data_IF_545320200889
#
_entry.id   IF_545320200889
#
_cell.length_a   1.000
_cell.length_b   1.000
_cell.length_c   1.000
_cell.angle_alpha   90.00
_cell.angle_beta   90.00
_cell.angle_gamma   90.00
#
_symmetry.space_group_name_H-M   'P 1'
#
loop_
_entity.id
_entity.type
_entity.pdbx_description
1 polymer ?
#
# COMPACT_ATOMS: atom_id res chain seq x y z
N UNK A 1 -3.84 22.25 -24.91
CA UNK A 1 -3.44 21.55 -24.09
C UNK A 1 -4.07 20.07 -24.67
N UNK A 2 -3.41 18.70 -25.02
CA UNK A 2 -3.83 17.82 -25.02
C UNK A 2 -4.21 17.10 -23.97
N UNK A 3 -5.64 16.52 -23.92
CA UNK A 3 -5.96 15.08 -22.42
C UNK A 3 -5.38 14.15 -22.63
N UNK A 4 -4.32 13.79 -21.87
CA UNK A 4 -4.07 12.62 -21.93
C UNK A 4 -4.71 11.61 -20.23
N UNK A 5 -4.88 10.33 -20.68
CA UNK A 5 -5.17 9.22 -20.00
C UNK A 5 -4.00 9.07 -18.60
N UNK A 6 -4.26 8.51 -17.39
CA UNK A 6 -3.44 8.67 -16.53
C UNK A 6 -2.78 7.33 -16.82
N UNK A 7 -1.27 7.25 -16.75
CA UNK A 7 -0.55 6.08 -16.83
C UNK A 7 -0.70 4.87 -16.70
N UNK A 8 -0.91 4.93 -15.26
CA UNK A 8 -1.68 3.78 -14.24
C UNK A 8 -2.91 2.70 -15.07
N UNK A 9 -3.98 3.60 -15.17
CA UNK A 9 -5.39 3.46 -15.73
C UNK A 9 -4.74 2.93 -17.14
N UNK A 10 -3.86 3.68 -17.94
CA UNK A 10 -3.78 2.78 -19.23
C UNK A 10 -3.15 1.58 -19.19
N UNK A 11 -2.30 0.97 -18.47
CA UNK A 11 -1.47 0.02 -18.33
C UNK A 11 -2.43 -0.96 -17.15
N UNK A 12 -3.56 -1.19 -16.88
CA UNK A 12 -4.04 -2.03 -15.93
C UNK A 12 -4.57 -3.00 -16.75
N UNK A 13 -4.95 -4.05 -16.65
CA UNK A 13 -5.29 -5.37 -16.83
C UNK A 13 -3.76 -5.78 -18.17
N UNK A 14 -3.29 -4.92 -18.41
CA UNK A 14 -2.05 -5.31 -19.53
C UNK A 14 -0.73 -5.24 -19.46
N UNK A 15 -0.14 -4.47 -18.54
CA UNK A 15 0.88 -4.88 -17.62
C UNK A 15 0.69 -4.54 -16.00
N UNK A 16 -0.10 -4.46 -15.25
CA UNK A 16 0.06 -4.25 -13.94
C UNK A 16 -1.55 -4.38 -13.48
N UNK A 17 -1.39 -5.00 -12.44
CA UNK A 17 -2.92 -5.69 -12.08
C UNK A 17 -3.28 -4.21 -11.23
N UNK A 18 -4.83 -4.18 -10.75
CA UNK A 18 -5.62 -3.48 -10.14
C UNK A 18 -4.98 -3.23 -8.32
N UNK A 19 -4.87 -2.27 -7.92
CA UNK A 19 -4.21 -2.23 -6.42
C UNK A 19 -5.45 -2.82 -5.39
N UNK A 20 -6.68 -3.15 -6.24
CA UNK A 20 -7.87 -3.04 -5.37
C UNK A 20 -8.67 -3.86 -5.83
N UNK A 21 -9.02 -5.38 -5.88
CA UNK A 21 -9.99 -6.65 -6.52
C UNK A 21 -10.81 -6.49 -5.52
N UNK A 22 -11.98 -6.21 -6.28
CA UNK A 22 -13.36 -6.67 -5.08
C UNK A 22 -14.50 -5.89 -6.31
N UNK A 23 -15.34 -6.83 -6.04
CA UNK A 23 -17.12 -6.20 -6.68
C UNK A 23 -17.45 -6.05 -5.41
N UNK A 24 -18.56 -4.93 -5.46
CA UNK A 24 -19.62 -4.90 -4.81
C UNK A 24 -20.98 -4.38 -4.97
N UNK A 25 -22.75 -4.52 -4.90
CA UNK A 25 -23.31 -3.75 -5.45
C UNK A 25 -23.54 -2.84 -5.42
N UNK A 26 -24.31 -1.77 -6.04
CA UNK A 26 -24.13 -0.16 -6.10
C UNK A 26 -24.35 0.18 -4.35
N UNK A 27 -25.13 -0.16 -3.73
CA UNK A 27 -25.32 0.20 -2.04
C UNK A 27 -24.26 0.77 -1.33
N UNK A 28 -23.51 -1.24 -1.07
CA UNK A 28 -22.36 -1.09 -0.43
C UNK A 28 -20.77 -0.49 -1.05
N UNK A 29 -20.84 -0.29 -2.49
CA UNK A 29 -19.68 0.20 -2.76
C UNK A 29 -18.67 1.32 -2.47
N UNK A 30 -19.74 2.49 -1.84
CA UNK A 30 -18.85 3.56 -1.21
C UNK A 30 -18.87 3.48 0.03
N UNK A 31 -19.20 2.14 0.62
CA UNK A 31 -18.61 1.82 1.95
C UNK A 31 -17.31 1.47 1.73
N UNK A 32 -17.09 -0.08 0.78
CA UNK A 32 -16.11 -0.27 0.65
C UNK A 32 -14.92 0.44 0.26
N UNK A 33 -15.32 1.92 -0.55
CA UNK A 33 -14.55 2.47 -1.01
C UNK A 33 -13.93 2.97 0.14
N UNK A 34 -14.46 3.48 0.82
CA UNK A 34 -14.29 4.65 2.27
C UNK A 34 -13.26 3.47 3.24
N UNK A 35 -13.96 2.42 3.55
CA UNK A 35 -12.91 1.42 4.00
C UNK A 35 -11.15 1.04 3.18
N UNK A 36 -11.89 0.91 2.07
CA UNK A 36 -9.65 1.27 1.81
C UNK A 36 -8.71 2.12 1.54
N UNK A 37 -9.73 3.06 1.25
CA UNK A 37 -8.89 4.63 1.61
C UNK A 37 -8.08 4.85 3.59
N UNK A 38 -9.47 4.52 4.37
CA UNK A 38 -8.82 4.11 5.37
C UNK A 38 -7.41 3.52 5.83
N UNK A 39 -7.77 2.22 5.66
CA UNK A 39 -6.45 0.77 5.44
C UNK A 39 -5.51 1.64 4.58
N UNK A 40 -5.48 1.78 3.73
CA UNK A 40 -4.57 2.84 2.88
C UNK A 40 -3.98 3.83 3.57
N UNK A 41 -4.58 5.17 4.29
CA UNK A 41 -4.12 5.96 5.36
C UNK A 41 -3.34 5.47 6.05
N UNK A 42 -3.92 4.79 7.26
CA UNK A 42 -3.42 3.97 7.96
C UNK A 42 -2.19 3.40 7.58
N UNK A 43 -1.61 2.53 6.74
CA UNK A 43 -0.49 1.50 6.37
C UNK A 43 0.33 2.83 6.20
N UNK A 44 -0.12 4.04 5.40
CA UNK A 44 0.69 4.81 4.72
C UNK A 44 1.48 5.73 6.29
N UNK A 45 1.25 5.81 7.12
CA UNK A 45 1.83 6.58 8.52
C UNK A 45 2.69 5.25 8.86
N UNK A 46 2.81 4.06 8.57
CA UNK A 46 3.85 3.41 8.71
C UNK A 46 4.66 3.15 7.50
N UNK A 47 4.56 3.65 6.02
CA UNK A 47 5.08 3.62 5.43
C UNK A 47 6.71 3.96 4.91
N UNK A 48 6.90 5.15 5.92
CA UNK A 48 8.20 5.67 6.13
C UNK A 48 9.19 4.90 6.61
N UNK A 49 9.03 4.42 7.19
CA UNK A 49 9.95 3.86 8.35
C UNK A 49 10.01 2.12 7.68
N UNK A 50 9.20 1.35 7.23
CA UNK A 50 8.90 0.53 6.69
C UNK A 50 9.17 -0.20 5.26
N UNK A 51 9.73 0.77 4.70
CA UNK A 51 9.51 1.32 2.91
C UNK A 51 8.11 0.42 2.34
N UNK A 52 7.02 1.04 2.65
CA UNK A 52 5.91 0.23 1.71
C UNK A 52 6.07 1.17 0.44
N UNK A 53 5.92 -0.04 -0.68
CA UNK A 53 6.27 0.12 -2.19
C UNK A 53 4.40 -0.14 -2.75
N UNK A 54 4.00 -0.52 -2.31
CA UNK A 54 2.19 -0.79 -2.60
C UNK A 54 1.17 -1.83 -1.48
N UNK A 55 0.41 -1.07 -1.56
CA UNK A 55 -0.29 -1.77 -0.71
C UNK A 55 -2.13 -2.94 -1.85
N UNK A 56 -1.87 -4.00 -1.68
CA UNK A 56 -3.18 -5.12 -2.53
C UNK A 56 -4.22 -4.96 -1.84
N UNK A 57 -5.33 -4.77 -2.02
CA UNK A 57 -6.53 -4.96 -1.08
C UNK A 57 -7.61 -6.19 -2.15
N UNK A 58 -8.09 -7.21 -1.01
CA UNK A 58 -8.99 -8.24 -2.08
C UNK A 58 -9.93 -8.50 -0.92
N UNK A 59 -11.25 -8.42 -1.58
CA UNK A 59 -12.22 -9.27 -1.08
C UNK A 59 -13.28 -9.74 -1.51
N UNK A 60 -13.63 -11.05 -0.84
CA UNK A 60 -14.46 -11.71 -1.80
C UNK A 60 -15.82 -11.16 -1.72
N UNK A 61 -16.76 -11.80 -2.58
CA UNK A 61 -18.10 -11.36 -3.21
C UNK A 61 -19.22 -10.89 -1.89
N UNK A 62 -18.91 -11.65 -1.01
CA UNK A 62 -19.77 -11.47 0.12
C UNK A 62 -19.40 -9.69 0.78
N UNK A 63 -18.16 -9.39 0.75
CA UNK A 63 -17.05 -8.73 1.67
C UNK A 63 -16.93 -8.96 2.84
N UNK A 64 -17.03 -10.10 3.41
CA UNK A 64 -16.74 -10.17 4.94
C UNK A 64 -15.43 -11.06 4.93
N UNK A 65 -14.37 -11.27 4.26
CA UNK A 65 -13.28 -11.68 3.96
C UNK A 65 -12.18 -10.26 3.31
N UNK A 66 -11.20 -9.75 3.77
CA UNK A 66 -10.54 -8.63 3.24
C UNK A 66 -9.14 -8.86 3.89
N UNK A 67 -8.39 -9.01 2.49
CA UNK A 67 -6.82 -9.45 2.52
C UNK A 67 -6.65 -8.47 2.13
N UNK A 68 -5.15 -8.25 3.14
CA UNK A 68 -4.47 -6.71 2.74
C UNK A 68 -3.07 -7.43 2.50
N UNK A 69 -2.62 -6.96 1.07
CA UNK A 69 -1.16 -7.53 0.88
C UNK A 69 -0.47 -6.03 1.20
N UNK A 70 0.77 -6.08 1.78
CA UNK A 70 1.83 -4.88 2.13
C UNK A 70 2.80 -5.71 1.63
N UNK A 71 3.34 -4.75 0.36
CA UNK A 71 4.77 -4.74 -0.61
C UNK A 71 5.73 -3.94 0.59
N UNK A 72 6.65 -5.05 0.98
CA UNK A 72 7.62 -4.26 1.71
C UNK A 72 8.82 -3.90 1.21
N UNK A 73 10.06 -3.58 1.72
CA UNK A 73 11.62 -3.76 1.79
C UNK A 73 11.77 -4.00 2.41
N UNK A 74 11.08 -3.16 3.86
CA UNK A 74 11.67 -3.85 5.06
C UNK A 74 10.72 -4.53 5.77
N UNK A 75 10.56 -6.34 5.54
CA UNK A 75 9.29 -6.49 6.30
C UNK A 75 9.57 -7.00 7.57
N UNK A 76 10.68 -6.77 8.37
CA UNK A 76 10.97 -7.04 9.60
C UNK A 76 10.55 -5.62 10.64
N UNK A 77 10.38 -4.85 10.14
CA UNK A 77 9.83 -3.50 11.48
C UNK A 77 8.55 -3.92 11.10
N UNK A 78 7.63 -4.10 9.93
CA UNK A 78 5.97 -4.37 9.81
C UNK A 78 6.03 -5.66 11.39
N UNK A 79 6.58 -6.22 10.93
CA UNK A 79 7.02 -7.55 12.04
C UNK A 79 7.04 -7.18 12.86
N UNK A 80 7.96 -6.84 13.64
CA UNK A 80 8.66 -6.18 14.95
C UNK A 80 9.43 -7.10 15.71
N UNK A 81 9.55 -7.06 16.71
CA UNK A 81 10.07 -8.19 17.79
C UNK A 81 9.21 -9.13 18.04
N UNK A 82 9.81 -10.51 17.78
CA UNK A 82 8.11 -11.86 18.40
C UNK A 82 6.81 -10.90 17.50
N UNK A 83 6.95 -10.51 16.70
CA UNK A 83 5.60 -10.40 15.51
C UNK A 83 4.57 -9.62 15.94
N UNK A 84 4.97 -8.55 17.52
CA UNK A 84 3.91 -7.60 18.01
C UNK A 84 3.85 -6.37 16.75
N UNK A 85 4.45 -5.99 16.08
CA UNK A 85 4.41 -5.43 15.06
C UNK A 85 3.10 -5.54 14.38
N UNK A 86 2.98 -7.01 13.86
CA UNK A 86 2.08 -7.75 13.07
C UNK A 86 0.93 -7.37 13.55
N UNK A 87 0.85 -7.76 14.78
CA UNK A 87 -0.35 -8.41 15.61
C UNK A 87 -1.21 -6.19 16.12
N UNK A 88 -0.05 -5.47 16.18
CA UNK A 88 -0.56 -4.20 16.18
C UNK A 88 -1.10 -3.49 14.93
N UNK A 89 -0.83 -3.74 13.74
CA UNK A 89 -1.19 -3.25 12.50
C UNK A 89 -2.81 -4.11 12.74
N UNK A 90 -2.91 -5.64 12.58
CA UNK A 90 -4.33 -6.77 12.69
C UNK A 90 -5.36 -5.56 13.16
N UNK A 91 -4.84 -5.71 15.11
CA UNK A 91 -5.42 -5.24 15.94
C UNK A 91 -6.36 -3.48 15.16
N UNK A 92 -5.72 -2.85 14.94
CA UNK A 92 -5.81 -1.60 14.35
C UNK A 92 -7.00 -1.42 13.07
N UNK A 93 -6.28 -2.20 11.86
CA UNK A 93 -6.78 -2.72 10.77
C UNK A 93 -8.56 -3.17 11.57
N UNK A 94 -8.34 -4.25 12.28
CA UNK A 94 -10.04 -4.49 12.91
C UNK A 94 -10.87 -3.59 13.03
N UNK A 95 -10.19 -2.65 13.97
CA UNK A 95 -10.72 -1.80 14.87
C UNK A 95 -11.41 -0.85 13.57
N UNK A 96 -10.99 -0.11 12.38
CA UNK A 96 -10.92 0.97 11.42
C UNK A 96 -12.42 -0.36 10.89
N UNK A 97 -12.19 -0.97 10.49
CA UNK A 97 -12.98 -2.15 9.70
C UNK A 97 -14.59 -2.42 10.64
N UNK A 98 -13.90 -2.32 11.88
CA UNK A 98 -15.54 -2.98 12.27
C UNK A 98 -15.84 -1.58 13.09
N UNK A 99 -15.73 -0.20 12.96
CA UNK A 99 -16.44 0.66 12.91
C UNK A 99 -17.63 0.65 12.49
N UNK A 100 -18.66 0.78 13.28
CA UNK A 100 -20.17 0.96 13.37
C UNK A 100 -20.70 1.59 12.17
N UNK A 101 -20.32 2.73 11.46
CA UNK A 101 -20.60 3.22 10.20
C UNK A 101 -20.34 2.46 9.23
N UNK A 102 -19.72 1.41 9.12
CA UNK A 102 -19.87 0.32 7.97
C UNK A 102 -20.43 -0.78 8.21
N UNK A 103 -21.18 -0.92 9.30
CA UNK A 103 -22.16 -1.90 9.67
C UNK A 103 -23.32 -2.36 9.73
N UNK A 104 -24.10 -0.63 9.55
CA UNK A 104 -25.21 -0.04 9.40
C UNK A 104 -26.46 -1.14 8.87
N UNK A 105 -26.00 -1.54 7.41
CA UNK A 105 -26.97 -2.85 6.98
C UNK A 105 -26.79 -4.04 7.50
N UNK A 106 -25.87 -4.57 7.46
CA UNK A 106 -25.62 -5.98 8.09
C UNK A 106 -24.77 -6.08 9.42
N UNK A 107 -25.15 -6.15 11.12
CA UNK A 107 -24.39 -6.17 12.19
C UNK A 107 -24.10 -7.45 11.92
N UNK A 108 -24.93 -8.26 11.15
CA UNK A 108 -24.40 -9.60 11.83
C UNK A 108 -22.87 -10.51 10.93
N UNK A 109 -23.03 -9.88 10.35
CA UNK A 109 -21.38 -9.86 9.21
C UNK A 109 -20.08 -10.36 10.01
N UNK A 110 -19.96 -11.21 10.14
CA UNK A 110 -18.09 -10.97 10.87
C UNK A 110 -17.11 -10.85 9.84
N UNK A 111 -16.80 -9.37 9.54
CA UNK A 111 -15.90 -9.41 8.92
C UNK A 111 -14.12 -9.61 9.61
N UNK A 112 -13.60 -10.39 8.33
CA UNK A 112 -12.51 -11.11 8.85
C UNK A 112 -11.47 -10.35 8.02
N UNK A 113 -10.31 -10.31 8.59
CA UNK A 113 -8.75 -9.16 8.09
C UNK A 113 -7.99 -10.52 8.19
N UNK A 114 -7.29 -9.81 6.53
CA UNK A 114 -6.04 -11.16 6.85
C UNK A 114 -4.97 -10.47 6.33
N UNK A 115 -3.74 -9.61 7.14
CA UNK A 115 -3.21 -9.39 6.91
C UNK A 115 -1.59 -10.15 6.37
N UNK A 116 -0.99 -9.73 5.35
CA UNK A 116 0.04 -10.57 4.41
C UNK A 116 1.36 -9.51 4.26
N UNK A 117 2.64 -10.10 4.80
CA UNK A 117 3.20 -9.06 4.56
C UNK A 117 4.43 -9.64 3.08
N UNK A 118 4.58 -9.11 2.17
CA UNK A 118 5.23 -9.72 0.91
C UNK A 118 7.10 -8.76 0.60
N UNK A 119 7.94 -9.70 0.84
CA UNK A 119 8.82 -8.94 0.50
C UNK A 119 8.89 -8.43 -0.66
N UNK A 120 9.89 -7.45 -0.90
CA UNK A 120 10.25 -7.12 -2.66
C UNK A 120 11.71 -7.69 -3.07
N UNK A 121 11.76 -8.39 -3.78
CA UNK A 121 12.95 -8.67 -4.28
C UNK A 121 14.22 -7.95 -4.39
N UNK A 122 13.69 -6.44 -5.25
CA UNK A 122 14.68 -5.90 -5.63
C UNK A 122 13.61 -4.01 -5.72
N UNK A 123 14.00 -3.80 -4.01
CA UNK A 123 13.53 -2.57 -3.39
C UNK A 123 13.90 -1.50 -4.26
N UNK A 124 14.99 -1.37 -4.96
CA UNK A 124 16.15 -0.15 -5.30
C UNK A 124 14.57 0.14 -7.38
N UNK A 125 14.63 -1.39 -7.34
CA UNK A 125 13.68 -0.93 -8.43
C UNK A 125 12.13 -0.30 -9.03
N UNK A 126 12.00 -0.32 -7.41
CA UNK A 126 10.76 0.68 -6.94
C UNK A 126 10.35 2.08 -6.80
N UNK A 127 9.70 2.82 -7.98
CA UNK A 127 9.97 4.35 -8.14
C UNK A 127 9.17 4.65 -6.91
N UNK A 128 8.08 4.20 -5.85
CA UNK A 128 7.75 4.63 -5.11
C UNK A 128 8.78 4.55 -3.95
N UNK A 129 9.97 3.49 -3.74
CA UNK A 129 10.94 3.83 -2.81
C UNK A 129 12.11 4.94 -2.59
N UNK A 130 12.18 4.81 -4.26
CA UNK A 130 13.53 5.93 -4.33
C UNK A 130 12.55 6.93 -4.23
N UNK A 131 11.27 7.65 -4.78
CA UNK A 131 10.71 8.85 -4.45
C UNK A 131 10.90 8.54 -3.08
N UNK A 132 10.98 7.92 -1.89
CA UNK A 132 10.55 8.15 -0.31
C UNK A 132 12.23 8.36 0.02
N UNK A 133 13.22 7.28 -0.75
CA UNK A 133 14.48 8.16 -0.17
C UNK A 133 14.96 9.65 -0.76
N UNK A 134 14.33 9.94 -2.02
CA UNK A 134 15.10 11.68 -2.17
C UNK A 134 14.02 12.43 -0.83
N UNK A 135 12.82 11.97 -0.72
CA UNK A 135 12.42 13.11 0.53
C UNK A 135 12.50 12.78 1.99
N UNK A 136 13.20 11.90 2.05
CA UNK A 136 14.29 11.54 3.27
C UNK A 136 15.35 12.25 3.40
N UNK A 137 16.15 12.53 2.20
CA UNK A 137 17.53 13.22 2.12
C UNK A 137 17.00 14.28 1.61
N UNK A 138 16.64 15.17 1.45
CA UNK A 138 15.92 16.11 1.49
C UNK A 138 15.50 17.28 2.94
N UNK A 139 14.87 16.33 3.58
CA UNK A 139 14.40 16.47 4.74
C UNK A 139 15.43 16.54 5.36
N UNK A 140 16.37 15.53 5.89
CA UNK A 140 18.06 15.88 6.54
C UNK A 140 18.29 16.99 5.55
N UNK A 141 18.47 17.83 5.00
CA UNK A 141 18.96 18.97 3.94
C UNK A 141 19.82 18.82 3.68
N UNK A 142 20.06 17.48 2.90
CA UNK A 142 21.12 17.20 2.01
C UNK A 142 20.99 17.94 0.50
N UNK A 143 22.22 18.32 -0.02
CA UNK A 143 22.15 19.27 -1.12
C UNK A 143 21.26 18.20 -2.14
N UNK A 144 20.08 18.55 -3.02
CA UNK A 144 19.21 18.53 -4.07
C UNK A 144 19.95 17.47 -5.17
N UNK A 145 21.53 18.00 -5.84
CA UNK A 145 22.00 17.53 -6.41
C UNK A 145 22.76 15.93 -6.12
N UNK A 146 22.50 16.16 -4.36
CA UNK A 146 23.45 15.09 -4.36
C UNK A 146 22.60 14.00 -4.03
N UNK A 147 21.41 14.28 -3.20
CA UNK A 147 20.43 13.56 -3.25
C UNK A 147 19.76 12.59 -5.25
N UNK A 148 20.02 12.87 -6.00
CA UNK A 148 19.64 12.40 -7.09
C UNK A 148 20.21 11.68 -8.01
N UNK A 149 21.44 12.27 -7.51
CA UNK A 149 22.54 11.53 -7.96
C UNK A 149 23.08 9.90 -7.16
N UNK A 150 22.58 10.05 -6.53
CA UNK A 150 22.33 9.23 -5.20
C UNK A 150 21.31 8.13 -5.89
N UNK A 151 20.31 8.68 -5.72
CA UNK A 151 18.86 7.97 -6.60
C UNK A 151 19.18 7.03 -7.33
N UNK A 152 19.75 7.98 -8.65
CA UNK A 152 20.24 7.23 -9.98
C UNK A 152 21.03 6.33 -10.05
N UNK A 153 21.94 6.65 -9.20
CA UNK A 153 23.07 5.19 -9.06
C UNK A 153 22.56 4.02 -8.26
N UNK A 154 21.32 3.98 -7.23
CA UNK A 154 20.51 3.00 -6.80
C UNK A 154 19.50 2.12 -7.57
N UNK A 155 19.30 2.84 -8.80
CA UNK A 155 18.53 2.60 -9.80
C UNK A 155 18.94 1.55 -10.94
N UNK A 156 20.53 2.57 -11.40
CA UNK A 156 21.49 1.46 -12.36
C UNK A 156 21.74 0.33 -11.83
N UNK A 157 22.05 0.77 -10.57
CA UNK A 157 22.76 -0.62 -9.69
C UNK A 157 21.56 -1.97 -9.58
N UNK A 158 20.55 -2.18 -9.27
CA UNK A 158 19.07 -2.60 -9.49
C UNK A 158 18.77 -3.01 -10.98
N UNK A 159 19.44 -2.22 -11.77
CA UNK A 159 19.00 -2.54 -13.29
C UNK A 159 18.06 -2.04 -14.21
N UNK A 160 17.25 -1.08 -13.53
CA UNK A 160 16.15 -0.45 -13.95
C UNK A 160 16.43 0.26 -15.54
N UNK A 161 15.75 -0.13 -16.69
CA UNK A 161 15.81 0.17 -17.90
C UNK A 161 15.66 1.57 -18.18
N UNK A 162 15.87 2.67 -16.96
CA UNK A 162 15.08 3.79 -17.52
C UNK A 162 14.49 4.65 -16.19
N UNK A 163 15.08 5.77 -15.70
CA UNK A 163 14.71 6.84 -14.72
C UNK A 163 13.60 8.00 -15.04
#
# INVERSE_FOLDING_TARGET
MGQKVHPLGFRLVTTQKHRSVWFSEFENYPNFLEEDSLIREYLNTKAKQAGISRIEIKRNSSGSKIEVEIFSARPGVLVGLSGTGLSDIYKNLRKIILQEKFNLKNPNLKKTVIVNIVELTTPDAEATLIGDFIVEQLEKRVAFRRAIRQAIKRSQVAKVAGI
#
